data_IF_243817437564
#
_entry.id   IF_243817437564
#
_cell.length_a   1.000
_cell.length_b   1.000
_cell.length_c   1.000
_cell.angle_alpha   90.00
_cell.angle_beta   90.00
_cell.angle_gamma   90.00
#
_symmetry.space_group_name_H-M   'P 1'
#
loop_
_entity.id
_entity.type
_entity.pdbx_description
1 polymer ?
#
# COMPACT_ATOMS: atom_id res chain seq x y z
N UNK A 1 17.36 12.29 3.20
CA UNK A 1 16.20 11.73 2.08
C UNK A 1 15.61 10.32 3.54
N UNK A 2 14.59 10.78 3.16
CA UNK A 2 13.71 9.26 3.98
C UNK A 2 13.71 8.29 2.91
N UNK A 3 14.37 7.12 3.28
CA UNK A 3 14.09 5.71 3.10
C UNK A 3 12.65 4.91 3.68
N UNK A 4 12.83 4.22 2.48
CA UNK A 4 11.42 3.42 2.63
C UNK A 4 12.05 2.31 3.14
N UNK A 5 11.69 1.91 4.43
CA UNK A 5 12.09 0.33 4.82
C UNK A 5 10.44 -0.66 5.46
N UNK A 6 10.71 -1.47 4.97
CA UNK A 6 10.51 -2.83 5.37
C UNK A 6 8.98 -2.89 5.27
N UNK A 7 8.73 -3.04 3.96
CA UNK A 7 7.49 -3.35 3.41
C UNK A 7 6.21 -4.69 3.65
N UNK A 8 6.72 -4.90 3.75
CA UNK A 8 6.46 -6.62 4.17
C UNK A 8 5.22 -7.02 5.01
N UNK A 9 4.48 -5.43 5.38
CA UNK A 9 3.80 -5.40 5.89
C UNK A 9 2.78 -4.69 5.53
N UNK A 10 2.98 -4.77 4.29
CA UNK A 10 2.03 -3.85 3.16
C UNK A 10 1.31 -4.66 2.47
N UNK A 11 -0.20 -4.26 2.13
CA UNK A 11 -1.23 -4.39 1.20
C UNK A 11 -1.54 -6.19 1.79
N UNK A 12 -2.32 -5.81 2.86
CA UNK A 12 -2.57 -6.65 4.17
C UNK A 12 -2.05 -7.83 4.87
N UNK A 13 -0.97 -7.59 4.52
CA UNK A 13 0.10 -8.42 5.17
C UNK A 13 0.52 -8.24 6.51
N UNK A 14 -0.16 -7.45 7.59
CA UNK A 14 0.34 -7.07 8.59
C UNK A 14 -0.20 -8.53 9.91
N UNK A 15 0.83 -9.19 10.59
CA UNK A 15 0.33 -10.27 11.09
C UNK A 15 -0.98 -10.04 11.90
N UNK A 16 -0.76 -8.75 13.09
CA UNK A 16 -1.70 -8.80 14.25
C UNK A 16 -3.24 -8.12 13.95
N UNK A 17 -3.37 -7.58 12.51
CA UNK A 17 -4.65 -7.41 12.06
C UNK A 17 -4.69 -6.82 10.87
N UNK A 18 -5.80 -6.94 10.20
CA UNK A 18 -6.45 -6.68 8.76
C UNK A 18 -6.01 -5.48 8.93
N UNK A 19 -5.42 -5.25 7.48
CA UNK A 19 -5.12 -4.04 7.10
C UNK A 19 -6.38 -3.31 5.56
N UNK A 20 -7.27 -2.82 6.42
CA UNK A 20 -8.50 -2.39 4.87
C UNK A 20 -7.54 -1.53 4.08
N UNK A 21 -7.94 -1.98 2.88
CA UNK A 21 -7.64 -1.08 1.60
C UNK A 21 -8.33 0.42 1.12
N UNK A 22 -9.58 0.75 1.89
CA UNK A 22 -10.47 1.61 2.30
C UNK A 22 -10.13 2.48 3.80
N UNK A 23 -9.06 2.73 3.86
CA UNK A 23 -8.52 3.62 5.09
C UNK A 23 -7.25 4.50 4.61
N UNK A 24 -6.70 5.26 5.26
CA UNK A 24 -5.75 6.13 5.69
C UNK A 24 -4.98 5.65 6.75
N UNK A 25 -3.92 5.06 5.97
CA UNK A 25 -3.09 4.49 6.82
C UNK A 25 -2.21 5.56 7.66
N UNK A 26 -2.05 6.64 7.30
CA UNK A 26 -0.76 7.43 7.48
C UNK A 26 -1.39 8.18 9.07
N UNK A 27 -2.29 7.81 10.08
CA UNK A 27 -2.43 8.32 11.50
C UNK A 27 -1.57 8.13 12.04
N UNK A 28 -0.72 6.76 12.04
CA UNK A 28 0.05 5.87 12.78
C UNK A 28 1.08 7.01 13.14
N UNK A 29 1.58 7.78 12.42
CA UNK A 29 3.04 7.92 12.71
C UNK A 29 2.74 10.14 12.66
N UNK A 30 3.28 9.94 14.03
CA UNK A 30 3.32 11.59 14.31
C UNK A 30 3.66 12.53 13.54
N UNK A 31 4.85 12.29 12.66
CA UNK A 31 5.51 13.53 11.94
C UNK A 31 4.35 13.35 10.35
N UNK A 32 4.27 12.29 9.99
CA UNK A 32 3.02 12.13 8.67
C UNK A 32 1.47 12.81 9.50
N UNK A 33 1.23 12.56 10.24
CA UNK A 33 -0.22 12.87 10.74
C UNK A 33 -0.21 14.60 10.75
N UNK A 34 1.07 15.22 11.58
CA UNK A 34 1.45 16.74 11.88
C UNK A 34 1.76 17.38 10.47
N UNK A 35 1.97 16.20 8.96
CA UNK A 35 2.58 17.27 7.88
C UNK A 35 1.31 17.37 7.20
N UNK A 36 0.13 16.67 7.52
CA UNK A 36 -1.29 16.56 7.24
C UNK A 36 -2.46 18.05 7.85
N UNK A 37 -1.40 18.48 9.00
CA UNK A 37 -2.10 19.95 9.33
C UNK A 37 -1.92 21.29 8.60
N UNK A 38 -0.91 20.96 7.27
CA UNK A 38 -1.18 21.90 6.43
C UNK A 38 -1.27 21.18 4.92
N UNK A 39 -2.41 22.72 4.97
CA UNK A 39 -3.42 22.35 3.70
C UNK A 39 -2.50 22.17 2.44
N UNK A 40 -1.44 23.32 2.09
CA UNK A 40 -0.21 22.77 1.05
C UNK A 40 0.47 21.64 1.16
N UNK A 41 0.59 21.20 2.05
CA UNK A 41 1.10 19.87 1.77
C UNK A 41 0.37 18.66 1.40
N UNK A 42 -1.01 18.67 1.94
CA UNK A 42 -2.00 18.36 1.72
C UNK A 42 -2.50 18.07 -0.21
N UNK A 43 -2.69 19.56 -0.40
CA UNK A 43 -2.47 20.00 -1.97
C UNK A 43 -1.08 18.89 -2.77
N UNK A 44 -0.51 18.90 -1.99
CA UNK A 44 1.20 18.09 -2.80
C UNK A 44 0.85 17.26 -3.03
N UNK A 45 0.00 16.28 -2.49
CA UNK A 45 -0.07 14.91 -1.76
C UNK A 45 -1.14 14.69 -2.82
N UNK A 46 -2.41 15.59 -2.95
CA UNK A 46 -3.37 15.08 -4.16
C UNK A 46 -3.34 14.96 -5.30
N UNK A 47 -2.17 16.21 -5.79
CA UNK A 47 -1.66 16.51 -6.80
C UNK A 47 -0.61 15.44 -7.09
N UNK A 48 0.58 14.61 -6.75
CA UNK A 48 1.35 14.10 -6.65
C UNK A 48 0.97 12.76 -6.99
N UNK A 49 -0.33 12.08 -6.17
CA UNK A 49 -1.10 11.32 -6.34
C UNK A 49 -1.60 10.81 -7.90
N UNK A 50 -3.13 11.82 -8.31
CA UNK A 50 -3.38 12.19 -9.45
C UNK A 50 -1.92 11.79 -10.78
N UNK A 51 -0.99 12.69 -10.14
CA UNK A 51 -0.17 12.69 -11.54
C UNK A 51 0.52 10.87 -11.64
N UNK A 52 0.49 10.14 -10.50
CA UNK A 52 1.29 9.00 -10.35
C UNK A 52 0.18 7.65 -10.88
N UNK A 53 -1.05 8.23 -10.74
CA UNK A 53 -2.14 7.10 -11.23
C UNK A 53 -2.41 7.33 -12.66
N UNK A 54 -2.25 8.27 -13.10
CA UNK A 54 -1.94 8.33 -14.93
C UNK A 54 -0.76 7.97 -15.13
N UNK A 55 0.24 7.10 -14.23
CA UNK A 55 1.36 6.65 -14.41
C UNK A 55 2.04 5.37 -14.01
N UNK A 56 2.88 5.42 -13.11
CA UNK A 56 3.30 4.25 -12.61
C UNK A 56 2.17 3.73 -11.07
N UNK A 57 1.28 4.69 -10.89
CA UNK A 57 0.23 3.72 -10.02
C UNK A 57 -1.00 3.46 -10.77
N UNK A 58 -1.24 3.54 -12.28
CA UNK A 58 -2.12 3.20 -12.68
C UNK A 58 -2.41 1.50 -12.47
N UNK A 59 -3.60 0.90 -12.63
CA UNK A 59 -3.63 -0.40 -12.33
C UNK A 59 -3.29 -1.15 -13.41
N UNK A 60 -3.33 -0.84 -14.55
CA UNK A 60 -2.44 -1.27 -15.27
C UNK A 60 -1.00 -1.44 -15.69
N UNK A 61 -0.36 -1.04 -15.17
CA UNK A 61 0.95 -0.50 -15.08
C UNK A 61 1.60 -1.52 -14.34
N UNK A 62 0.54 -1.29 -12.73
CA UNK A 62 0.93 -2.47 -11.57
C UNK A 62 0.41 -3.83 -11.55
N UNK A 63 -1.05 -3.89 -12.20
CA UNK A 63 -1.06 -5.36 -13.15
C UNK A 63 0.20 -5.88 -13.63
N UNK A 64 0.30 -5.30 -14.59
CA UNK A 64 1.67 -5.75 -15.78
C UNK A 64 2.90 -5.90 -14.66
N UNK A 65 3.37 -4.95 -14.40
CA UNK A 65 4.75 -5.08 -13.23
C UNK A 65 4.71 -6.58 -12.40
N UNK A 66 3.63 -6.92 -11.74
CA UNK A 66 3.37 -8.11 -11.06
C UNK A 66 3.02 -8.84 -12.18
N UNK A 67 2.85 -9.32 -13.12
CA UNK A 67 3.33 -9.92 -13.80
C UNK A 67 4.19 -10.68 -14.55
N UNK A 68 4.62 -9.28 -15.16
CA UNK A 68 6.15 -9.62 -15.52
C UNK A 68 7.22 -10.01 -14.14
N UNK A 69 6.85 -9.99 -13.49
CA UNK A 69 8.13 -9.72 -11.33
C UNK A 69 7.74 -11.56 -12.18
N UNK A 70 6.86 -11.99 -11.96
CA UNK A 70 6.68 -13.45 -11.53
C UNK A 70 6.92 -14.37 -12.78
N UNK A 71 7.00 -13.36 -14.07
CA UNK A 71 7.37 -14.20 -15.28
C UNK A 71 8.63 -14.22 -15.11
N UNK A 72 9.49 -12.95 -14.36
CA UNK A 72 11.32 -13.20 -14.44
C UNK A 72 11.69 -13.98 -13.80
N UNK A 73 10.85 -13.93 -12.44
CA UNK A 73 11.13 -15.25 -11.20
C UNK A 73 11.48 -16.42 -11.90
N UNK A 74 10.15 -17.10 -12.40
CA UNK A 74 9.76 -18.25 -13.17
C UNK A 74 10.26 -19.37 -12.12
N UNK A 75 11.02 -20.28 -12.59
CA UNK A 75 11.19 -21.73 -11.68
C UNK A 75 11.79 -21.28 -10.25
N UNK A 76 12.03 -19.85 -9.61
CA UNK A 76 12.77 -19.32 -8.47
C UNK A 76 11.59 -19.77 -7.67
N UNK A 77 10.21 -19.36 -8.23
CA UNK A 77 8.98 -19.51 -7.28
C UNK A 77 8.96 -20.83 -6.62
N UNK A 78 9.28 -21.77 -7.53
CA UNK A 78 8.85 -23.09 -7.40
C UNK A 78 10.03 -23.63 -6.34
N UNK A 79 10.99 -23.36 -6.59
CA UNK A 79 11.98 -23.81 -5.80
C UNK A 79 12.12 -23.18 -4.35
N UNK A 80 11.83 -21.84 -4.13
CA UNK A 80 11.89 -21.29 -3.43
C UNK A 80 10.18 -21.89 -2.24
N UNK A 81 9.57 -22.33 -2.50
CA UNK A 81 8.17 -23.33 -2.07
C UNK A 81 8.56 -24.65 -1.66
N UNK A 82 9.73 -24.85 -2.40
CA UNK A 82 10.06 -26.53 -2.04
C UNK A 82 10.64 -26.10 -0.47
N UNK A 83 11.27 -25.39 -0.46
CA UNK A 83 12.26 -25.26 1.08
C UNK A 83 11.39 -24.45 1.93
N UNK A 84 10.52 -23.42 1.40
CA UNK A 84 8.87 -22.65 2.67
C UNK A 84 7.82 -22.89 2.50
N UNK A 85 7.33 -23.91 1.45
CA UNK A 85 5.91 -23.85 1.04
C UNK A 85 4.75 -24.34 2.06
N UNK A 86 5.57 -24.82 3.36
CA UNK A 86 5.16 -25.28 4.87
C UNK A 86 4.28 -23.71 5.60
N UNK A 87 4.78 -23.04 5.00
CA UNK A 87 4.10 -21.25 5.60
C UNK A 87 2.86 -21.25 5.07
N UNK A 88 2.68 -21.77 3.77
CA UNK A 88 0.65 -21.66 3.46
C UNK A 88 0.03 -22.93 4.64
N UNK A 89 0.63 -23.95 4.87
CA UNK A 89 -0.15 -24.53 5.85
C UNK A 89 -0.36 -24.06 6.85
N UNK A 90 0.60 -23.03 7.67
CA UNK A 90 0.76 -22.02 8.60
C UNK A 90 -0.39 -20.86 9.19
N UNK A 91 -1.63 -21.76 9.63
CA UNK A 91 -2.75 -20.55 10.02
C UNK A 91 -2.61 -19.62 10.77
N UNK A 92 -1.38 -19.67 11.53
CA UNK A 92 -1.37 -18.70 12.52
C UNK A 92 0.01 -17.74 12.24
N UNK A 93 0.16 -17.93 11.21
CA UNK A 93 1.12 -16.50 10.53
C UNK A 93 0.26 -14.90 10.83
N UNK A 94 -1.11 -14.62 9.99
CA UNK A 94 -1.61 -14.01 10.27
C UNK A 94 -2.72 -14.02 10.69
N UNK A 95 -3.46 -12.96 11.52
CA UNK A 95 -4.87 -12.79 12.54
C UNK A 95 -5.85 -11.82 12.24
N UNK A 96 -7.05 -12.07 11.61
CA UNK A 96 -7.49 -13.75 12.11
C UNK A 96 -6.89 -14.56 11.11
N UNK A 97 -7.00 -15.75 11.31
CA UNK A 97 -6.96 -17.41 10.61
C UNK A 97 -6.89 -17.36 8.99
N UNK A 98 -8.15 -16.82 8.92
CA UNK A 98 -8.91 -16.80 7.35
C UNK A 98 -7.88 -16.02 7.18
N UNK A 99 -6.97 -15.42 7.04
CA UNK A 99 -6.09 -14.31 6.35
C UNK A 99 -4.99 -15.15 5.29
N UNK A 100 -4.59 -16.23 6.18
CA UNK A 100 -4.05 -16.79 6.14
C UNK A 100 -3.95 -17.72 4.50
N UNK A 101 -3.20 -17.29 3.45
CA UNK A 101 -3.39 -18.01 2.33
C UNK A 101 -3.14 -19.83 2.05
N UNK A 102 -3.59 -20.31 1.19
CA UNK A 102 -3.46 -21.60 0.89
C UNK A 102 -1.85 -21.55 -0.09
N UNK A 103 -2.24 -21.01 -1.11
CA UNK A 103 -0.48 -21.04 -1.90
C UNK A 103 -0.39 -19.45 -2.59
N UNK A 104 0.69 -19.95 -2.89
CA UNK A 104 1.55 -18.60 -4.05
C UNK A 104 0.48 -17.64 -4.77
N UNK A 105 -0.65 -18.78 -5.52
CA UNK A 105 -1.48 -17.71 -6.21
C UNK A 105 -2.35 -17.33 -6.05
N UNK A 106 -2.96 -17.77 -4.85
CA UNK A 106 -3.99 -17.06 -3.75
C UNK A 106 -3.39 -15.67 -3.24
N UNK A 107 -1.83 -15.86 -2.76
CA UNK A 107 -1.33 -14.59 -2.33
C UNK A 107 -0.74 -13.13 -3.80
N UNK A 108 -1.14 -13.57 -4.63
CA UNK A 108 -0.92 -13.22 -5.74
C UNK A 108 -1.82 -12.17 -6.36
N UNK A 109 -3.73 -13.03 -6.14
CA UNK A 109 -4.50 -12.91 -6.36
C UNK A 109 -4.96 -11.49 -5.27
N UNK A 110 -5.06 -12.05 -4.12
CA UNK A 110 -4.98 -11.25 -3.11
C UNK A 110 -4.19 -9.66 -3.05
N UNK A 111 -2.64 -9.85 -3.58
CA UNK A 111 -2.18 -8.32 -3.86
C UNK A 111 -2.86 -7.86 -4.76
N UNK A 112 -3.17 -8.40 -6.23
CA UNK A 112 -3.74 -7.43 -7.01
C UNK A 112 -5.40 -6.86 -6.78
N UNK A 113 -5.83 -8.01 -5.78
CA UNK A 113 -7.45 -7.43 -5.65
C UNK A 113 -7.60 -6.40 -4.88
N UNK A 114 -6.40 -6.60 -3.87
CA UNK A 114 -5.96 -4.96 -2.63
C UNK A 114 -5.63 -3.80 -3.64
N UNK A 115 -5.15 -4.10 -4.53
CA UNK A 115 -4.25 -2.79 -5.46
C UNK A 115 -5.33 -2.69 -6.34
N UNK A 116 -6.10 -3.12 -6.63
CA UNK A 116 -7.66 -2.67 -7.26
C UNK A 116 -8.71 -1.68 -6.47
N UNK A 117 -8.82 -2.18 -5.14
CA UNK A 117 -9.81 -1.74 -4.26
C UNK A 117 -9.17 -0.21 -3.42
N UNK A 118 -7.54 -0.73 -3.09
CA UNK A 118 -6.79 0.51 -2.90
C UNK A 118 -6.77 1.69 -3.94
N UNK A 119 -6.74 1.25 -5.12
CA UNK A 119 -6.66 2.29 -6.44
C UNK A 119 -8.35 3.36 -6.36
N UNK A 120 -9.53 2.10 -6.37
CA UNK A 120 -10.47 2.46 -6.39
C UNK A 120 -11.28 3.53 -5.81
N UNK A 121 -11.06 3.19 -4.25
CA UNK A 121 -11.14 3.96 -2.78
C UNK A 121 -10.54 5.46 -2.95
N UNK A 122 -8.65 5.30 -3.30
CA UNK A 122 -8.21 6.25 -3.60
C UNK A 122 -8.68 7.58 -4.49
N UNK A 123 -9.06 6.97 -5.38
CA UNK A 123 -9.03 7.63 -6.26
C UNK A 123 -10.75 8.92 -6.02
N UNK A 124 -11.92 8.29 -5.34
CA UNK A 124 -13.02 8.91 -4.94
C UNK A 124 -12.31 9.57 -3.66
N UNK A 125 -11.32 9.08 -2.61
CA UNK A 125 -10.89 9.78 -1.36
C UNK A 125 -9.98 10.71 -0.93
N UNK A 126 -9.37 10.54 -1.89
CA UNK A 126 -7.47 11.73 -1.43
C UNK A 126 -7.93 12.66 -1.33
N UNK A 127 -9.25 13.53 -2.16
CA UNK A 127 -9.41 15.00 -1.65
C UNK A 127 -9.91 15.01 -0.07
N UNK A 128 -10.17 14.22 0.13
CA UNK A 128 -10.62 14.25 1.65
C UNK A 128 -9.79 14.64 2.72
N UNK A 129 -8.11 14.42 1.89
CA UNK A 129 -7.34 14.36 2.89
C UNK A 129 -7.06 16.03 3.58
N UNK A 130 -7.74 17.10 2.71
CA UNK A 130 -8.13 18.45 2.97
C UNK A 130 -8.43 18.58 4.14
N UNK A 131 -9.82 17.88 4.57
CA UNK A 131 -10.39 18.21 5.85
C UNK A 131 -9.45 18.07 7.36
N UNK A 132 -8.13 17.77 7.03
CA UNK A 132 -7.33 17.46 8.40
C UNK A 132 -6.19 18.74 7.98
N UNK A 133 -6.53 19.68 6.87
CA UNK A 133 -5.52 20.59 6.77
C UNK A 133 -6.22 22.08 7.49
N UNK A 134 -5.21 22.87 7.81
CA UNK A 134 -5.46 24.61 8.30
C UNK A 134 -4.69 25.27 7.55
N UNK A 135 -5.01 26.34 7.04
CA UNK A 135 -3.96 27.03 6.45
C UNK A 135 -2.93 27.51 7.51
N UNK A 136 -1.66 27.01 6.61
CA UNK A 136 0.02 26.95 6.67
C UNK A 136 0.24 27.90 7.63
N UNK A 137 0.11 28.21 8.52
CA UNK A 137 1.12 29.29 9.52
C UNK A 137 2.68 29.45 9.55
N UNK A 138 3.07 28.65 8.30
CA UNK A 138 4.61 28.45 7.83
C UNK A 138 4.42 29.60 6.31
N UNK A 139 3.39 29.99 6.17
CA UNK A 139 3.70 31.50 5.01
C UNK A 139 4.02 32.41 5.80
N UNK A 140 4.42 32.37 7.02
CA UNK A 140 5.57 33.99 7.60
C UNK A 140 6.91 33.40 7.50
N UNK A 141 7.47 31.77 6.99
CA UNK A 141 8.64 31.52 7.25
C UNK A 141 9.18 31.07 5.88
N UNK A 142 8.23 31.27 5.15
CA UNK A 142 8.64 30.95 3.49
C UNK A 142 8.86 32.69 3.02
N UNK A 143 9.73 33.07 3.55
CA UNK A 143 10.13 34.53 2.18
C UNK A 143 11.55 33.56 2.01
#
# INVERSE_FOLDING_TARGET
NMVVWDFNNACDNYQENAVSPVTYQMQDTHWQFMLTKDEEYCQRIINRYRMWRESVLSEEYLMKYIDETIAYLGDAVERNFEVWGDSFQDTTLLIPAERNLGSFEDAVDQLKEYIHDRGAWMDETIETILQNGHPSVNKRYNH
#
